data_IF_636331427036
#
_entry.id   IF_636331427036
#
_cell.length_a   1.000
_cell.length_b   1.000
_cell.length_c   1.000
_cell.angle_alpha   90.00
_cell.angle_beta   90.00
_cell.angle_gamma   90.00
#
_symmetry.space_group_name_H-M   'P 1'
#
loop_
_entity.id
_entity.type
_entity.pdbx_description
1 polymer ?
#
# COMPACT_ATOMS: atom_id res chain seq x y z
N UNK A 1 34.60 10.39 -11.54
CA UNK A 1 33.32 10.18 -10.89
C UNK A 1 32.44 9.99 -11.87
N UNK A 2 32.17 11.23 -12.36
CA UNK A 2 31.05 11.91 -13.66
C UNK A 2 30.50 11.10 -14.58
N UNK A 3 31.24 9.48 -15.08
CA UNK A 3 30.72 8.60 -15.84
C UNK A 3 29.86 7.58 -15.16
N UNK A 4 29.86 7.20 -14.07
CA UNK A 4 29.62 6.34 -12.88
C UNK A 4 28.30 7.24 -12.64
N UNK A 5 27.92 8.48 -12.44
CA UNK A 5 26.34 8.86 -12.20
C UNK A 5 25.74 8.75 -13.40
N UNK A 6 26.42 9.07 -14.97
CA UNK A 6 25.71 9.17 -15.90
C UNK A 6 24.90 7.57 -16.25
N UNK A 7 25.71 6.80 -15.61
CA UNK A 7 25.90 5.33 -16.28
C UNK A 7 24.17 4.96 -14.89
N UNK A 8 24.43 5.04 -13.76
CA UNK A 8 23.07 5.32 -13.08
C UNK A 8 21.97 5.63 -13.18
N UNK A 9 22.25 7.08 -13.65
CA UNK A 9 20.71 7.81 -14.66
C UNK A 9 20.37 7.28 -15.37
N UNK A 10 21.18 6.57 -16.14
CA UNK A 10 20.44 5.96 -17.68
C UNK A 10 19.88 4.51 -17.20
N UNK A 11 20.77 3.77 -16.27
CA UNK A 11 19.82 2.36 -15.75
C UNK A 11 18.58 3.15 -15.41
N UNK A 12 18.73 4.07 -13.83
CA UNK A 12 16.93 4.00 -13.58
C UNK A 12 15.97 4.34 -14.22
N UNK A 13 16.44 5.36 -15.75
CA UNK A 13 15.76 5.33 -16.63
C UNK A 13 14.73 4.52 -16.81
N UNK A 14 15.64 3.01 -17.39
CA UNK A 14 15.42 2.38 -18.22
C UNK A 14 14.51 1.01 -17.55
N UNK A 15 14.76 1.12 -16.22
CA UNK A 15 14.41 0.29 -15.28
C UNK A 15 12.78 1.31 -14.95
N UNK A 16 12.67 2.28 -15.16
CA UNK A 16 11.02 3.20 -14.63
C UNK A 16 10.59 2.51 -16.14
N UNK A 17 11.17 3.04 -17.33
CA UNK A 17 10.27 2.53 -18.64
C UNK A 17 10.16 1.23 -18.43
N UNK A 18 10.33 0.13 -18.37
CA UNK A 18 10.28 -1.28 -17.98
C UNK A 18 8.89 -1.84 -17.06
N UNK A 19 8.74 -0.73 -15.82
CA UNK A 19 8.06 -0.64 -15.28
C UNK A 19 6.66 -0.03 -15.60
N UNK A 20 6.84 1.07 -16.68
CA UNK A 20 5.53 1.07 -17.21
C UNK A 20 5.14 0.11 -18.35
N UNK A 21 5.74 -0.12 -18.96
CA UNK A 21 5.31 -1.67 -19.63
C UNK A 21 4.41 -2.29 -19.01
N UNK A 22 5.01 -2.99 -17.94
CA UNK A 22 4.44 -4.22 -17.16
C UNK A 22 2.88 -4.03 -16.68
N UNK A 23 3.09 -2.61 -16.19
CA UNK A 23 1.13 -1.55 -15.90
C UNK A 23 0.72 -1.64 -16.88
N UNK A 24 1.18 -1.29 -18.01
CA UNK A 24 0.17 -1.03 -19.00
C UNK A 24 -0.28 -3.00 -19.49
N UNK A 25 0.43 -3.44 -19.65
CA UNK A 25 0.18 -4.71 -20.07
C UNK A 25 -0.67 -5.55 -19.04
N UNK A 26 -0.92 -5.26 -17.45
CA UNK A 26 -1.85 -6.29 -16.55
C UNK A 26 -3.27 -4.58 -16.96
N UNK A 27 -2.95 -3.97 -17.08
CA UNK A 27 -4.55 -2.67 -17.26
C UNK A 27 -5.32 -4.17 -18.59
N UNK A 28 -4.36 -3.94 -19.73
CA UNK A 28 -4.95 -4.68 -20.94
C UNK A 28 -5.44 -6.30 -20.67
N UNK A 29 -4.95 -6.66 -19.62
CA UNK A 29 -5.58 -8.33 -19.53
C UNK A 29 -6.49 -8.06 -18.29
N UNK A 30 -6.56 -7.31 -17.80
CA UNK A 30 -7.60 -6.98 -16.99
C UNK A 30 -9.07 -6.85 -17.31
N UNK A 31 -8.93 -5.61 -18.56
CA UNK A 31 -10.29 -5.28 -19.39
C UNK A 31 -10.29 -6.29 -20.59
N UNK A 32 -9.63 -7.52 -20.86
CA UNK A 32 -10.32 -8.49 -21.80
C UNK A 32 -10.73 -9.01 -20.38
N UNK A 33 -10.19 -9.70 -19.12
CA UNK A 33 -10.79 -10.91 -18.34
C UNK A 33 -12.67 -9.93 -18.22
N UNK A 34 -12.65 -8.76 -17.60
CA UNK A 34 -13.78 -7.91 -17.47
C UNK A 34 -15.40 -7.99 -19.38
N UNK A 35 -14.37 -8.54 -20.02
CA UNK A 35 -15.01 -8.29 -21.58
C UNK A 35 -15.22 -9.64 -21.56
N UNK A 36 -14.71 -10.47 -20.87
CA UNK A 36 -15.46 -12.20 -20.98
C UNK A 36 -16.26 -12.21 -20.21
N UNK A 37 -16.47 -11.66 -18.66
CA UNK A 37 -17.47 -11.52 -17.48
C UNK A 37 -18.52 -11.20 -18.09
N UNK A 38 -18.68 -9.81 -18.73
CA UNK A 38 -19.48 -9.03 -19.50
C UNK A 38 -20.54 -9.96 -20.63
N UNK A 39 -19.79 -11.30 -21.44
CA UNK A 39 -20.13 -11.50 -22.02
C UNK A 39 -20.64 -13.08 -21.67
N UNK A 40 -20.21 -13.68 -20.63
CA UNK A 40 -21.44 -14.82 -20.05
C UNK A 40 -22.58 -14.20 -19.00
N UNK A 41 -22.18 -12.65 -18.24
CA UNK A 41 -23.51 -12.30 -17.88
C UNK A 41 -25.08 -12.01 -18.99
N UNK A 42 -24.14 -11.52 -20.06
CA UNK A 42 -24.98 -11.44 -21.10
C UNK A 42 -25.84 -12.98 -21.56
N UNK A 43 -25.06 -14.02 -21.73
CA UNK A 43 -25.76 -15.17 -21.92
C UNK A 43 -26.34 -15.77 -20.81
N UNK A 44 -25.88 -15.36 -19.83
CA UNK A 44 -27.07 -15.83 -18.50
C UNK A 44 -28.66 -15.11 -18.27
N UNK A 45 -28.18 -13.60 -18.46
CA UNK A 45 -29.47 -12.97 -18.99
C UNK A 45 -30.19 -13.51 -20.08
N UNK A 46 -29.82 -13.75 -20.76
CA UNK A 46 -30.57 -14.23 -22.29
C UNK A 46 -31.13 -15.16 -22.33
N UNK A 47 -30.97 -16.10 -21.38
CA UNK A 47 -31.95 -17.49 -20.94
C UNK A 47 -32.46 -17.07 -19.66
N UNK A 48 -32.76 -16.27 -19.32
CA UNK A 48 -33.32 -16.05 -17.86
C UNK A 48 -34.78 -14.83 -18.65
N UNK A 49 -34.70 -14.18 -19.79
CA UNK A 49 -35.13 -13.35 -20.15
C UNK A 49 -36.36 -13.57 -21.31
N UNK A 50 -37.85 -13.07 -20.81
CA UNK A 50 -38.92 -14.37 -21.62
C UNK A 50 -38.88 -13.97 -23.11
N UNK A 51 -38.19 -14.16 -24.64
CA UNK A 51 -38.43 -13.72 -25.54
C UNK A 51 -39.49 -13.02 -26.10
N UNK A 52 -39.72 -12.13 -26.46
CA UNK A 52 -40.88 -11.16 -26.91
C UNK A 52 -41.47 -11.65 -28.33
N UNK A 53 -42.07 -12.58 -28.05
CA UNK A 53 -42.77 -13.17 -29.17
C UNK A 53 -43.10 -11.86 -30.04
N UNK A 54 -42.44 -11.77 -31.36
CA UNK A 54 -42.63 -10.53 -32.17
C UNK A 54 -43.87 -10.94 -33.17
N UNK A 55 -44.86 -10.46 -32.43
CA UNK A 55 -46.05 -10.08 -33.74
C UNK A 55 -45.99 -8.97 -34.28
N UNK A 56 -45.68 -8.41 -35.74
CA UNK A 56 -46.27 -7.54 -36.47
C UNK A 56 -47.19 -6.52 -36.10
N UNK A 57 -47.37 -5.35 -35.37
CA UNK A 57 -48.27 -4.29 -35.66
C UNK A 57 -47.59 -3.08 -35.47
N UNK A 58 -48.07 -1.60 -35.67
CA UNK A 58 -48.00 -0.65 -36.44
C UNK A 58 -47.00 0.15 -35.72
N UNK A 59 -46.22 0.63 -36.63
CA UNK A 59 -45.56 2.19 -36.48
C UNK A 59 -46.24 3.27 -35.52
N UNK A 60 -45.58 3.02 -34.77
CA UNK A 60 -45.95 4.29 -33.44
C UNK A 60 -44.75 5.04 -33.14
N UNK A 61 -44.94 6.48 -32.55
CA UNK A 61 -44.23 7.14 -32.83
C UNK A 61 -42.86 7.03 -31.77
N UNK A 62 -41.58 7.55 -32.31
CA UNK A 62 -39.74 7.11 -32.06
C UNK A 62 -39.82 6.54 -30.11
N UNK A 63 -39.81 5.61 -29.92
CA UNK A 63 -39.23 4.82 -28.72
C UNK A 63 -38.58 6.04 -28.00
N UNK A 64 -38.72 6.14 -26.85
CA UNK A 64 -37.34 7.32 -26.47
C UNK A 64 -36.45 6.10 -26.25
N UNK A 65 -35.35 6.39 -26.91
CA UNK A 65 -33.75 5.36 -26.91
C UNK A 65 -33.16 4.81 -25.48
N UNK A 66 -34.16 5.86 -24.61
CA UNK A 66 -32.64 5.67 -23.19
C UNK A 66 -31.71 6.67 -23.25
N UNK A 67 -31.27 7.32 -24.34
CA UNK A 67 -30.03 7.88 -25.04
C UNK A 67 -30.22 9.17 -24.17
N UNK A 68 -31.34 10.25 -23.54
CA UNK A 68 -31.27 11.05 -22.47
C UNK A 68 -30.37 10.54 -21.36
N UNK A 69 -31.46 9.87 -20.80
CA UNK A 69 -30.49 9.39 -19.61
C UNK A 69 -29.55 8.60 -19.41
N UNK A 70 -29.10 7.77 -20.55
CA UNK A 70 -27.56 7.64 -20.53
C UNK A 70 -26.59 8.90 -20.53
N UNK A 71 -26.95 10.24 -21.38
CA UNK A 71 -26.12 11.39 -21.28
C UNK A 71 -26.27 11.90 -19.80
N UNK A 72 -27.78 11.38 -19.17
CA UNK A 72 -27.67 12.34 -17.90
C UNK A 72 -26.52 11.51 -16.67
N UNK A 73 -26.68 10.24 -16.72
CA UNK A 73 -25.96 8.99 -16.05
C UNK A 73 -24.27 9.36 -16.02
N UNK A 74 -23.66 9.68 -17.12
CA UNK A 74 -22.73 9.96 -18.02
C UNK A 74 -22.22 11.80 -16.96
N UNK A 75 -22.68 12.22 -17.42
CA UNK A 75 -22.70 13.51 -16.40
C UNK A 75 -22.71 13.37 -14.99
N UNK A 76 -23.74 12.59 -14.86
CA UNK A 76 -23.60 12.48 -13.07
C UNK A 76 -22.09 11.69 -12.55
N UNK A 77 -21.60 11.20 -13.69
CA UNK A 77 -20.21 9.87 -13.43
C UNK A 77 -19.37 10.88 -13.63
N UNK A 78 -19.31 11.77 -14.20
CA UNK A 78 -17.76 12.75 -14.89
C UNK A 78 -17.79 13.77 -13.35
N UNK A 79 -18.71 14.13 -12.65
CA UNK A 79 -19.09 15.08 -11.80
C UNK A 79 -18.59 14.37 -10.46
N UNK A 80 -18.99 12.98 -9.97
CA UNK A 80 -18.45 12.51 -9.05
C UNK A 80 -16.90 11.98 -9.68
N UNK A 81 -16.56 11.57 -10.61
CA UNK A 81 -15.32 11.69 -10.55
C UNK A 81 -14.67 12.87 -10.19
N UNK A 82 -14.35 13.72 -10.73
CA UNK A 82 -14.50 14.93 -10.87
C UNK A 82 -13.97 15.68 -9.18
N UNK A 83 -14.91 14.96 -8.02
CA UNK A 83 -14.78 15.16 -7.31
C UNK A 83 -14.09 13.82 -6.30
N UNK A 84 -14.15 13.08 -6.80
CA UNK A 84 -13.30 12.25 -5.77
C UNK A 84 -11.94 12.58 -6.24
N UNK A 85 -11.54 13.14 -7.44
CA UNK A 85 -9.94 13.34 -7.83
C UNK A 85 -9.93 14.72 -6.78
N UNK A 86 -10.44 15.43 -6.69
CA UNK A 86 -10.06 16.50 -5.99
C UNK A 86 -9.90 16.04 -4.64
N UNK A 87 -10.66 15.40 -3.89
CA UNK A 87 -10.65 15.26 -2.58
C UNK A 87 -9.14 14.35 -2.38
N UNK A 88 -9.07 13.50 -3.47
CA UNK A 88 -7.63 12.78 -3.22
C UNK A 88 -6.22 13.75 -3.66
N UNK A 89 -6.36 14.83 -4.49
CA UNK A 89 -5.74 15.73 -4.36
C UNK A 89 -4.97 16.46 -3.39
N UNK A 90 -6.26 16.94 -2.40
CA UNK A 90 -6.09 17.50 -1.15
C UNK A 90 -5.68 16.50 0.11
N UNK A 91 -6.06 15.11 -0.18
CA UNK A 91 -5.43 14.36 0.97
C UNK A 91 -3.55 13.81 0.37
N UNK A 92 -3.79 13.69 -0.88
CA UNK A 92 -2.13 13.44 -1.11
C UNK A 92 -1.35 14.62 -0.56
N UNK A 93 -1.67 16.33 -0.91
CA UNK A 93 -1.21 17.82 -0.05
C UNK A 93 -1.16 17.68 1.15
N UNK A 94 -2.10 17.01 1.71
CA UNK A 94 -2.38 16.88 3.08
C UNK A 94 -1.14 15.98 3.47
N UNK A 95 -0.63 14.95 3.56
CA UNK A 95 -0.08 14.02 3.51
C UNK A 95 1.20 14.37 3.16
N UNK A 96 1.26 15.54 2.60
CA UNK A 96 3.02 15.92 1.87
C UNK A 96 3.24 16.84 2.99
N UNK A 97 2.30 17.71 3.16
CA UNK A 97 2.76 18.85 4.00
C UNK A 97 3.01 18.10 5.60
N UNK A 98 1.61 16.85 6.58
CA UNK A 98 2.35 15.68 7.66
C UNK A 98 4.10 15.53 7.19
N UNK A 99 4.58 14.98 5.74
CA UNK A 99 5.92 14.35 5.87
C UNK A 99 6.65 15.76 5.92
N UNK A 100 6.49 16.59 5.70
CA UNK A 100 7.20 17.78 5.59
C UNK A 100 7.41 18.37 6.90
N UNK A 101 6.20 18.33 8.02
CA UNK A 101 6.27 18.67 9.39
C UNK A 101 7.49 17.58 10.08
N UNK A 102 7.05 16.54 10.11
CA UNK A 102 7.90 15.32 10.48
C UNK A 102 9.84 15.44 10.07
N UNK A 103 9.63 15.89 9.05
CA UNK A 103 11.28 16.45 8.39
C UNK A 103 12.22 17.86 8.46
N UNK A 104 11.25 18.76 9.42
CA UNK A 104 11.45 20.06 9.69
C UNK A 104 12.11 20.15 11.13
N UNK A 105 13.78 20.28 11.51
CA UNK A 105 14.51 20.54 12.32
C UNK A 105 13.72 21.29 13.50
N UNK A 106 14.09 21.16 14.68
CA UNK A 106 13.03 21.92 15.48
C UNK A 106 13.84 23.57 15.61
N UNK A 107 13.11 24.47 15.96
CA UNK A 107 14.23 25.73 16.04
C UNK A 107 14.96 25.85 17.04
N UNK A 108 16.23 25.93 16.73
CA UNK A 108 17.19 26.48 17.86
C UNK A 108 16.53 27.56 18.63
N UNK A 109 16.13 27.09 19.58
CA UNK A 109 16.07 28.39 21.24
C UNK A 109 17.79 28.23 21.27
N UNK A 110 18.25 29.99 21.79
CA UNK A 110 19.04 29.99 22.34
C UNK A 110 19.55 29.14 24.19
N UNK A 111 20.84 28.58 24.05
CA UNK A 111 21.25 28.11 25.26
C UNK A 111 21.26 29.23 26.78
N UNK A 112 20.24 28.81 27.68
CA UNK A 112 20.25 29.03 28.63
C UNK A 112 20.65 27.77 29.53
N UNK A 113 22.22 28.12 30.65
CA UNK A 113 22.54 27.28 31.17
C UNK A 113 21.99 27.46 32.61
N UNK A 114 21.68 25.99 32.58
CA UNK A 114 20.98 25.47 33.98
C UNK A 114 21.37 24.14 34.35
N UNK A 115 22.47 24.00 34.76
CA UNK A 115 22.64 23.05 35.52
C UNK A 115 21.75 22.10 36.45
N UNK A 116 20.76 20.91 36.44
CA UNK A 116 19.93 20.27 37.26
C UNK A 116 20.08 18.77 36.04
N UNK A 117 20.28 18.10 37.34
CA UNK A 117 20.63 16.49 36.82
C UNK A 117 19.12 16.12 36.40
N UNK A 118 19.24 16.08 34.95
CA UNK A 118 17.98 15.32 34.36
C UNK A 118 18.91 14.41 33.46
N UNK A 119 19.05 13.30 33.65
CA UNK A 119 20.01 11.65 33.13
C UNK A 119 18.79 11.59 32.19
N UNK A 120 19.06 11.67 30.74
CA UNK A 120 17.59 11.06 30.34
C UNK A 120 17.92 9.57 30.58
N UNK A 121 16.33 9.19 30.23
CA UNK A 121 15.77 7.35 30.66
C UNK A 121 17.13 6.64 29.95
N UNK A 122 17.52 6.06 30.56
CA UNK A 122 18.78 5.01 30.15
C UNK A 122 17.57 4.11 28.85
N UNK A 123 17.49 3.92 28.03
CA UNK A 123 16.85 2.69 27.14
C UNK A 123 16.80 1.48 28.30
N UNK A 124 15.89 0.68 29.00
CA UNK A 124 16.09 -0.65 29.44
C UNK A 124 17.01 -1.56 28.81
N UNK A 125 18.34 -1.92 29.17
CA UNK A 125 18.89 -2.56 28.56
C UNK A 125 17.89 -3.94 27.68
N UNK A 126 18.18 -3.81 26.23
CA UNK A 126 18.02 -5.12 25.55
C UNK A 126 18.20 -6.38 26.63
N UNK A 127 17.72 -7.25 26.78
CA UNK A 127 18.13 -8.29 27.65
C UNK A 127 19.24 -9.72 26.80
N UNK A 128 20.48 -9.27 27.39
CA UNK A 128 21.33 -10.50 26.16
C UNK A 128 20.61 -11.44 26.34
N UNK A 129 19.72 -12.21 27.06
CA UNK A 129 19.89 -13.40 26.58
C UNK A 129 18.84 -14.14 25.31
N UNK A 130 18.76 -13.30 24.23
CA UNK A 130 18.57 -13.35 22.88
C UNK A 130 19.72 -14.31 21.96
N UNK A 131 19.33 -14.72 20.89
CA UNK A 131 20.37 -14.95 20.09
C UNK A 131 21.22 -14.07 19.74
N UNK A 132 22.63 -14.78 19.54
CA UNK A 132 23.61 -13.93 18.84
C UNK A 132 24.26 -14.42 17.40
N UNK A 133 23.75 -15.67 16.87
CA UNK A 133 23.74 -16.42 15.92
C UNK A 133 22.43 -16.41 14.65
N UNK A 134 22.67 -15.82 13.41
CA UNK A 134 21.70 -16.50 12.86
C UNK A 134 20.72 -15.43 13.09
N UNK A 135 20.12 -14.14 13.18
CA UNK A 135 19.49 -13.19 14.11
C UNK A 135 19.33 -11.98 13.52
N UNK A 136 18.45 -11.21 13.01
CA UNK A 136 18.21 -9.98 12.55
C UNK A 136 18.99 -9.15 13.79
N UNK A 137 19.64 -8.37 13.22
CA UNK A 137 20.16 -6.88 14.52
C UNK A 137 18.87 -6.04 14.52
N UNK A 138 18.85 -5.42 15.68
CA UNK A 138 17.76 -4.50 16.03
C UNK A 138 18.50 -2.98 15.12
N UNK A 139 17.06 -2.70 14.87
CA UNK A 139 16.99 -1.26 13.70
C UNK A 139 17.60 -1.42 12.76
N UNK A 140 17.57 -2.97 11.69
CA UNK A 140 18.08 -3.03 10.34
C UNK A 140 16.68 -3.10 9.94
N UNK A 141 16.72 -3.05 8.39
CA UNK A 141 15.40 -3.64 7.79
C UNK A 141 15.67 -5.00 7.03
N UNK A 142 15.08 -6.09 6.71
CA UNK A 142 15.09 -6.94 6.03
C UNK A 142 13.52 -7.14 5.48
N UNK A 143 13.86 -8.35 4.56
CA UNK A 143 12.63 -8.59 3.53
C UNK A 143 12.10 -9.93 4.18
N UNK A 144 10.58 -10.06 4.15
CA UNK A 144 9.61 -11.19 4.56
C UNK A 144 8.91 -11.88 3.98
N UNK A 145 8.56 -12.43 3.83
CA UNK A 145 7.65 -13.66 3.05
C UNK A 145 6.93 -14.27 4.10
N UNK A 146 5.38 -14.64 3.52
CA UNK A 146 4.73 -15.31 4.23
C UNK A 146 4.79 -16.96 5.08
N UNK A 147 5.07 -17.17 5.81
CA UNK A 147 5.94 -18.27 6.68
C UNK A 147 7.26 -18.24 7.51
N UNK A 148 7.41 -17.36 6.97
CA UNK A 148 8.88 -16.54 7.83
C UNK A 148 9.03 -16.40 9.09
N UNK A 149 10.25 -16.92 9.73
CA UNK A 149 10.46 -16.25 11.11
C UNK A 149 11.75 -15.81 11.77
N UNK A 150 11.56 -14.63 11.86
CA UNK A 150 12.56 -13.98 12.14
C UNK A 150 13.01 -13.85 13.12
N UNK A 151 14.01 -14.14 14.58
CA UNK A 151 14.67 -14.12 15.40
C UNK A 151 15.61 -12.48 15.78
N UNK A 152 15.34 -11.51 16.53
CA UNK A 152 15.79 -10.71 16.38
C UNK A 152 16.90 -10.47 17.73
N UNK A 153 18.11 -10.45 17.12
CA UNK A 153 19.39 -10.61 17.60
C UNK A 153 19.22 -9.94 19.18
N UNK A 154 20.12 -10.37 20.62
CA UNK A 154 19.73 -9.99 21.72
C UNK A 154 18.46 -9.48 22.12
N UNK A 155 17.80 -10.11 21.70
CA UNK A 155 16.52 -10.41 22.06
C UNK A 155 15.43 -11.96 22.33
N UNK A 156 14.26 -11.51 23.47
CA UNK A 156 13.47 -12.79 22.95
C UNK A 156 12.83 -12.48 21.84
N UNK A 157 12.60 -11.25 21.04
CA UNK A 157 11.31 -11.22 20.17
C UNK A 157 11.90 -11.93 18.53
N UNK A 158 10.57 -12.76 18.28
CA UNK A 158 10.35 -13.32 16.99
C UNK A 158 9.63 -12.66 16.34
N UNK A 159 10.02 -12.39 15.05
CA UNK A 159 8.69 -11.68 13.96
C UNK A 159 8.32 -13.13 13.24
N UNK A 160 6.85 -13.37 13.14
CA UNK A 160 6.36 -14.23 12.82
C UNK A 160 5.82 -13.66 11.61
N UNK A 161 5.91 -14.05 10.27
CA UNK A 161 4.70 -13.60 9.39
C UNK A 161 4.04 -14.70 8.33
N UNK A 162 2.76 -14.43 8.77
CA UNK A 162 1.70 -15.03 8.69
C UNK A 162 0.73 -14.77 7.36
N UNK A 163 0.43 -13.63 6.73
CA UNK A 163 0.70 -13.03 5.34
C UNK A 163 0.88 -11.67 4.70
N UNK A 164 1.21 -12.04 3.48
CA UNK A 164 1.61 -10.44 3.22
C UNK A 164 0.74 -10.39 2.24
N UNK A 165 0.23 -9.28 1.66
CA UNK A 165 -1.37 -9.38 1.13
C UNK A 165 -1.74 -7.86 0.87
N UNK A 166 -2.35 -7.58 0.16
CA UNK A 166 -3.34 -6.18 0.05
C UNK A 166 -3.06 -4.74 0.69
N UNK A 167 -1.25 -4.56 0.86
CA UNK A 167 -0.65 -3.33 1.26
C UNK A 167 -0.21 -3.53 3.00
N UNK A 168 -0.41 -5.36 3.55
CA UNK A 168 -0.13 -5.34 4.45
C UNK A 168 0.31 -6.27 4.72
N UNK A 169 1.26 -6.75 6.18
CA UNK A 169 1.93 -7.92 6.30
C UNK A 169 1.42 -8.35 7.99
N UNK A 170 0.80 -9.37 7.88
CA UNK A 170 -0.23 -10.12 8.93
C UNK A 170 1.16 -10.65 9.66
N UNK A 171 1.44 -10.46 10.82
CA UNK A 171 2.44 -10.33 11.78
C UNK A 171 1.80 -11.04 13.28
N UNK A 172 2.37 -12.13 13.97
CA UNK A 172 1.72 -12.57 15.08
C UNK A 172 1.79 -11.70 16.34
N UNK A 173 1.22 -12.06 16.67
CA UNK A 173 1.14 -10.60 17.79
C UNK A 173 -0.36 -9.34 17.64
N UNK A 174 0.68 -8.14 16.77
CA UNK A 174 -0.18 -7.45 16.35
C UNK A 174 -1.57 -7.40 15.66
N UNK A 175 -1.40 -8.53 14.79
CA UNK A 175 -2.22 -9.00 13.27
C UNK A 175 -1.88 -8.06 12.12
N UNK A 176 -2.41 -7.97 10.96
CA UNK A 176 -2.11 -6.99 10.17
C UNK A 176 -1.90 -5.91 10.38
N UNK A 177 -0.55 -5.38 9.85
CA UNK A 177 0.01 -4.15 10.00
C UNK A 177 -0.02 -3.16 8.71
N UNK A 178 -0.87 -2.16 7.87
CA UNK A 178 -0.45 -1.77 6.60
C UNK A 178 0.96 -1.04 6.33
N UNK A 179 1.43 -1.04 5.01
CA UNK A 179 2.54 -0.53 5.12
C UNK A 179 2.17 1.20 5.46
N UNK A 180 3.52 1.56 5.84
CA UNK A 180 3.71 2.50 6.92
C UNK A 180 3.28 2.43 8.02
N UNK A 181 2.82 1.18 8.70
CA UNK A 181 2.23 1.29 9.89
C UNK A 181 2.92 0.19 11.09
N UNK A 182 2.91 0.71 12.48
CA UNK A 182 3.77 -0.28 13.34
C UNK A 182 2.87 -1.28 13.93
N UNK A 183 3.10 -2.39 15.11
CA UNK A 183 2.66 -2.56 16.12
C UNK A 183 3.35 -3.22 17.39
N UNK A 184 2.83 -3.64 18.28
CA UNK A 184 3.21 -4.22 19.08
C UNK A 184 4.12 -5.61 18.55
N UNK A 185 5.07 -6.24 19.41
CA UNK A 185 4.97 -7.33 19.32
C UNK A 185 5.24 -8.21 20.68
N UNK A 186 5.11 -10.17 20.46
CA UNK A 186 4.44 -10.15 22.03
C UNK A 186 5.87 -10.15 23.07
N UNK A 187 6.80 -9.62 22.49
CA UNK A 187 7.93 -9.55 22.93
C UNK A 187 7.78 -7.99 23.84
N UNK A 188 8.12 -8.23 24.76
CA UNK A 188 7.50 -6.69 25.81
C UNK A 188 8.51 -5.35 25.48
N UNK A 189 8.25 -4.41 25.00
CA UNK A 189 8.90 -2.94 24.79
C UNK A 189 9.56 -3.25 23.21
N UNK A 190 9.31 -3.93 22.69
CA UNK A 190 9.68 -4.57 21.10
C UNK A 190 8.02 -3.94 20.01
N UNK A 191 8.84 -3.47 19.10
CA UNK A 191 7.75 -3.04 18.00
C UNK A 191 7.90 -2.92 16.81
N UNK A 192 7.22 -4.09 16.03
CA UNK A 192 7.65 -4.35 14.11
C UNK A 192 7.01 -2.90 13.10
N UNK A 193 7.96 -2.61 12.50
CA UNK A 193 7.13 -1.60 11.21
C UNK A 193 7.30 -2.18 10.28
N UNK A 194 6.14 -1.82 9.67
CA UNK A 194 6.45 -1.88 7.58
C UNK A 194 6.30 -0.60 7.09
N UNK A 195 7.34 -0.92 6.39
CA UNK A 195 7.78 0.12 5.44
C UNK A 195 7.40 -0.23 3.75
N UNK A 196 7.23 -1.16 3.58
CA UNK A 196 6.49 -1.68 2.15
C UNK A 196 5.86 -3.46 2.43
N UNK A 197 4.57 -3.61 2.00
CA UNK A 197 4.46 -4.48 1.56
C UNK A 197 3.32 -4.74 0.11
N UNK A 198 4.17 -5.86 -0.81
CA UNK A 198 3.08 -5.88 -1.86
C UNK A 198 2.28 -6.82 -2.40
N UNK A 199 1.93 -7.31 -3.49
CA UNK A 199 1.20 -7.82 -4.28
C UNK A 199 2.42 -9.48 -4.86
N UNK A 200 3.50 -9.10 -4.67
CA UNK A 200 4.86 -10.01 -4.68
C UNK A 200 5.02 -11.14 -3.42
N UNK A 201 4.21 -10.59 -2.59
CA UNK A 201 4.04 -11.70 -1.23
C UNK A 201 5.37 -11.14 -0.16
N UNK A 202 5.80 -9.84 -0.46
CA UNK A 202 7.29 -9.74 0.31
C UNK A 202 6.80 -7.99 1.03
N UNK A 203 6.98 -8.53 2.17
CA UNK A 203 7.07 -7.19 3.23
C UNK A 203 8.53 -6.93 3.57
N UNK A 204 8.56 -5.21 3.80
CA UNK A 204 9.96 -4.43 3.90
C UNK A 204 9.38 -4.52 5.28
N UNK A 205 10.73 -5.09 6.53
CA UNK A 205 10.05 -4.71 8.02
C UNK A 205 11.33 -4.53 9.03
N UNK A 206 11.32 -3.72 9.54
CA UNK A 206 12.40 -3.57 11.08
C UNK A 206 11.66 -3.55 12.08
N UNK A 207 12.15 -4.03 13.03
CA UNK A 207 12.55 -3.91 14.84
C UNK A 207 12.98 -2.91 15.28
N UNK A 208 12.47 -2.53 15.77
CA UNK A 208 13.46 -1.76 17.39
C UNK A 208 12.50 -2.17 18.68
N UNK A 209 13.31 -2.32 19.70
CA UNK A 209 12.93 -2.50 21.24
C UNK A 209 13.83 -1.57 22.32
N UNK A 210 13.02 -1.58 23.36
CA UNK A 210 13.39 -0.02 24.31
C UNK A 210 13.27 -1.01 25.88
#
# INVERSE_FOLDING_TARGET
MDRVISLLAALVGLIALAAAIVVHTNVDAERQQMATDLAQMRLSIGLTSPQPVVTPAPVGPPADDGTAEALLSLQNRIATLEQVTTNQAAELEAARTALAAISSPPPASPLATAAAEHQPPVPKAVTADGPTSDCIPLGTRFMASAGDSFPICKTKAVVRVSAVENGSATIAGPGPITAGGFGPLEAAGCTVMVFSADSSGYAELRVTCQ
#
